data_IF_963901390865
#
_entry.id   IF_963901390865
#
_cell.length_a   1.000
_cell.length_b   1.000
_cell.length_c   1.000
_cell.angle_alpha   90.00
_cell.angle_beta   90.00
_cell.angle_gamma   90.00
#
_symmetry.space_group_name_H-M   'P 1'
#
loop_
_entity.id
_entity.type
_entity.pdbx_description
1 polymer ?
#
# COMPACT_ATOMS: atom_id res chain seq x y z
N UNK A 1 19.99 -4.12 -16.84
CA UNK A 1 19.02 -4.09 -16.48
C UNK A 1 18.07 -3.41 -16.02
N UNK A 2 16.54 -4.33 -16.33
CA UNK A 2 15.50 -3.50 -16.48
C UNK A 2 15.32 -2.87 -14.97
N UNK A 3 13.81 -3.03 -15.14
CA UNK A 3 13.24 -2.55 -13.69
C UNK A 3 13.33 -4.06 -13.16
N UNK A 4 12.90 -3.42 -11.61
CA UNK A 4 12.77 -4.78 -10.65
C UNK A 4 11.10 -4.64 -10.02
N UNK A 5 10.58 -6.03 -10.65
CA UNK A 5 9.30 -5.58 -10.04
C UNK A 5 9.21 -6.08 -8.79
N UNK A 6 7.95 -5.77 -7.83
CA UNK A 6 7.89 -5.93 -6.56
C UNK A 6 7.24 -7.97 -6.35
N UNK A 7 7.73 -8.51 -5.78
CA UNK A 7 7.01 -9.55 -5.75
C UNK A 7 6.02 -10.12 -4.42
N UNK A 8 4.95 -10.25 -5.83
CA UNK A 8 3.51 -10.15 -5.20
C UNK A 8 3.49 -10.93 -4.08
N UNK A 9 4.04 -11.73 -3.54
CA UNK A 9 4.50 -12.74 -2.53
C UNK A 9 4.72 -11.21 -1.30
N UNK A 10 5.84 -10.61 -1.48
CA UNK A 10 6.02 -8.93 -0.29
C UNK A 10 4.60 -8.36 -0.31
N UNK A 11 3.90 -7.91 -1.36
CA UNK A 11 2.91 -7.29 -1.25
C UNK A 11 1.48 -8.01 -0.73
N UNK A 12 1.55 -9.49 -0.51
CA UNK A 12 0.73 -10.18 0.28
C UNK A 12 1.31 -10.27 1.88
N UNK A 13 2.70 -10.20 2.35
CA UNK A 13 2.95 -9.85 2.94
C UNK A 13 2.35 -8.89 3.89
N UNK A 14 2.73 -7.80 3.32
CA UNK A 14 2.22 -6.50 3.71
C UNK A 14 1.17 -6.00 4.00
N UNK A 15 -0.01 -6.81 2.86
CA UNK A 15 -1.08 -6.92 3.12
C UNK A 15 -2.03 -7.53 4.60
N UNK A 16 -1.24 -8.48 4.59
CA UNK A 16 -1.26 -9.09 5.94
C UNK A 16 -1.09 -8.65 7.25
N UNK A 17 0.65 -7.94 7.40
CA UNK A 17 0.62 -7.27 8.23
C UNK A 17 -0.71 -6.23 8.41
N UNK A 18 -0.32 -5.07 7.39
CA UNK A 18 -1.91 -4.64 7.81
C UNK A 18 -3.12 -4.85 8.10
N UNK A 19 -3.36 -6.28 7.93
CA UNK A 19 -4.48 -6.88 8.13
C UNK A 19 -4.50 -7.38 9.98
N UNK A 20 -3.33 -7.31 10.15
CA UNK A 20 -3.46 -8.29 11.31
C UNK A 20 -3.04 -7.00 12.78
N UNK A 21 -2.53 -5.79 11.94
CA UNK A 21 -2.89 -4.47 12.92
C UNK A 21 -4.01 -3.80 13.17
N UNK A 22 -5.09 -4.35 12.45
CA UNK A 22 -6.56 -3.62 12.38
C UNK A 22 -7.25 -3.30 11.03
N UNK A 23 -6.59 -3.21 9.76
CA UNK A 23 -7.06 -2.66 8.64
C UNK A 23 -7.90 -3.51 8.22
N UNK A 24 -9.44 -3.48 7.70
CA UNK A 24 -10.41 -3.95 7.04
C UNK A 24 -9.83 -4.53 5.94
N UNK A 25 -9.16 -3.75 4.67
CA UNK A 25 -8.92 -3.93 3.60
C UNK A 25 -7.88 -3.50 3.10
N UNK A 26 -6.88 -3.87 2.50
CA UNK A 26 -5.44 -3.53 2.22
C UNK A 26 -5.69 -3.47 0.20
N UNK A 27 -5.08 -1.98 0.04
CA UNK A 27 -5.08 -2.27 -1.67
C UNK A 27 -3.74 -1.41 -2.19
N UNK A 28 -3.72 -2.14 -3.22
CA UNK A 28 -1.90 -1.12 -3.97
C UNK A 28 -2.98 -0.13 -5.08
N UNK A 29 -2.02 1.08 -5.44
CA UNK A 29 -2.30 1.64 -6.99
C UNK A 29 -1.06 2.57 -7.02
N UNK A 30 -0.78 3.28 -8.44
CA UNK A 30 -0.11 3.53 -8.72
C UNK A 30 1.09 2.97 -9.53
N UNK A 31 2.53 2.95 -9.59
CA UNK A 31 3.30 2.05 -10.12
C UNK A 31 3.18 0.61 -9.91
N UNK A 32 2.75 0.53 -8.32
CA UNK A 32 2.65 -1.20 -8.20
C UNK A 32 1.77 -1.97 -9.08
N UNK A 33 0.87 -1.11 -9.36
CA UNK A 33 -0.60 -1.81 -10.10
C UNK A 33 0.11 -2.24 -11.76
N UNK A 34 1.42 -1.89 -11.94
CA UNK A 34 1.85 -1.86 -13.38
C UNK A 34 3.13 -3.22 -13.65
N UNK A 35 3.23 -3.51 -12.39
CA UNK A 35 4.06 -4.45 -11.98
C UNK A 35 5.31 -4.32 -12.47
N UNK A 36 6.01 -2.95 -12.55
CA UNK A 36 7.05 -2.46 -12.74
C UNK A 36 7.34 -1.27 -12.30
N UNK A 37 8.05 -1.29 -10.60
CA UNK A 37 9.01 -0.35 -9.98
C UNK A 37 10.19 -0.15 -9.97
N UNK A 38 10.89 1.04 -9.99
CA UNK A 38 12.18 1.21 -10.12
C UNK A 38 12.45 1.39 -8.60
N UNK A 39 13.68 0.68 -8.35
CA UNK A 39 13.86 0.12 -6.82
C UNK A 39 14.23 1.02 -6.09
N UNK A 40 14.29 2.57 -6.30
CA UNK A 40 14.28 3.62 -5.38
C UNK A 40 12.65 4.37 -5.86
N UNK A 41 12.04 3.80 -6.14
CA UNK A 41 10.11 3.79 -6.14
C UNK A 41 9.77 3.64 -4.67
N UNK A 42 8.60 4.60 -4.40
CA UNK A 42 7.85 4.43 -2.94
C UNK A 42 6.76 3.16 -3.73
N UNK A 43 6.53 2.52 -2.97
CA UNK A 43 4.98 1.42 -2.81
C UNK A 43 3.80 2.22 -2.41
N UNK A 44 2.49 2.59 -3.57
CA UNK A 44 1.82 3.13 -3.04
C UNK A 44 0.27 2.15 -2.27
N UNK A 45 0.32 2.74 -1.03
CA UNK A 45 -1.00 1.60 -0.48
C UNK A 45 -1.66 2.15 0.15
N UNK A 46 -3.28 2.03 -0.15
CA UNK A 46 -3.99 2.18 0.40
C UNK A 46 -4.83 1.03 1.67
N UNK A 47 -5.31 1.68 2.63
CA UNK A 47 -6.40 0.92 3.95
C UNK A 47 -7.46 0.93 4.47
N UNK A 48 -8.42 0.48 4.36
CA UNK A 48 -9.59 0.27 5.43
C UNK A 48 -9.78 0.26 6.85
N UNK A 49 -9.96 1.30 7.88
CA UNK A 49 -9.98 0.52 9.08
C UNK A 49 -8.81 0.10 9.90
N UNK A 50 -8.02 0.91 9.41
CA UNK A 50 -6.16 0.66 9.93
C UNK A 50 -6.26 1.77 11.28
N UNK A 51 -6.46 1.60 12.46
CA UNK A 51 -6.36 2.72 13.60
C UNK A 51 -5.16 3.99 13.75
N UNK A 52 -5.95 4.95 13.53
CA UNK A 52 -4.63 6.08 13.60
C UNK A 52 -3.29 5.90 14.30
N UNK A 53 -3.42 4.94 15.37
CA UNK A 53 -1.70 5.48 16.73
C UNK A 53 -1.33 3.78 15.73
N UNK A 54 -1.52 3.20 15.07
CA UNK A 54 -0.80 2.29 14.32
C UNK A 54 -0.32 2.53 13.26
N UNK A 55 -0.23 4.22 12.78
CA UNK A 55 0.08 4.08 11.02
C UNK A 55 1.73 4.26 10.46
N UNK A 56 2.10 4.77 11.71
CA UNK A 56 3.42 4.97 11.62
C UNK A 56 4.39 3.80 11.55
N UNK A 57 4.06 3.03 12.55
CA UNK A 57 4.36 1.33 12.93
C UNK A 57 4.29 0.72 12.07
N UNK A 58 3.02 0.91 10.91
CA UNK A 58 2.43 -0.18 10.05
C UNK A 58 3.95 0.28 8.70
N UNK A 59 3.88 1.56 8.63
CA UNK A 59 4.61 2.14 7.74
C UNK A 59 5.88 1.54 7.72
N UNK A 60 6.28 1.96 8.95
CA UNK A 60 7.90 1.36 9.04
C UNK A 60 7.52 -0.08 8.61
N UNK A 61 7.25 -1.00 9.50
CA UNK A 61 7.25 -2.23 9.22
C UNK A 61 7.03 -2.94 7.63
N UNK A 62 6.28 -2.06 7.03
CA UNK A 62 6.47 -2.29 5.77
C UNK A 62 7.26 -2.06 4.94
N UNK A 63 7.93 -0.82 5.22
CA UNK A 63 8.77 -0.58 4.33
C UNK A 63 10.15 -1.42 4.48
N UNK A 64 10.32 -1.81 5.42
CA UNK A 64 11.49 -2.65 5.76
C UNK A 64 10.76 -4.38 5.67
N UNK A 65 10.05 -4.69 5.23
CA UNK A 65 9.45 -5.73 5.03
C UNK A 65 9.45 -5.66 3.11
N UNK A 66 9.25 -4.56 2.22
CA UNK A 66 9.43 -4.50 1.04
C UNK A 66 10.72 -3.79 0.76
N UNK A 67 11.50 -3.53 1.52
CA UNK A 67 13.19 -3.16 1.20
C UNK A 67 12.92 -1.49 0.59
N UNK A 68 11.69 -0.41 0.57
CA UNK A 68 11.65 0.78 0.24
C UNK A 68 10.72 1.14 0.76
N UNK A 69 10.38 2.38 0.72
CA UNK A 69 9.50 3.30 1.53
C UNK A 69 8.02 2.91 0.84
N UNK A 70 7.07 2.77 1.64
CA UNK A 70 5.76 2.49 1.83
C UNK A 70 5.29 4.16 1.69
N UNK A 71 4.06 4.45 0.71
CA UNK A 71 3.13 5.49 0.65
C UNK A 71 1.73 5.26 1.23
N UNK A 72 1.31 5.30 2.31
CA UNK A 72 0.21 4.56 3.13
C UNK A 72 -0.73 5.79 3.10
N UNK A 73 -2.31 5.37 2.38
CA UNK A 73 -3.35 6.61 2.47
C UNK A 73 -4.23 5.48 3.04
N UNK A 74 -5.16 6.48 3.66
CA UNK A 74 -6.20 6.14 4.97
C UNK A 74 -7.54 6.33 4.01
N UNK A 75 -8.27 5.44 3.39
CA UNK A 75 -9.60 5.41 2.56
C UNK A 75 -10.55 5.78 3.43
N UNK A 76 -10.43 5.66 4.69
CA UNK A 76 -11.54 6.01 5.33
C UNK A 76 -11.28 7.79 5.66
N UNK A 77 -10.43 8.30 5.28
CA UNK A 77 -10.40 9.85 5.54
C UNK A 77 -10.91 10.82 3.98
N UNK A 78 -11.75 11.37 4.41
CA UNK A 78 -12.43 11.92 2.90
C UNK A 78 -11.40 13.43 2.24
N UNK A 79 -10.50 12.35 2.29
CA UNK A 79 -9.43 13.89 0.93
C UNK A 79 -9.89 13.89 -0.67
N UNK A 80 -9.61 14.60 -0.94
CA UNK A 80 -9.81 14.71 -2.80
C UNK A 80 -9.17 13.60 -2.95
N UNK A 81 -7.51 13.18 -2.76
CA UNK A 81 -7.47 12.27 -3.08
C UNK A 81 -7.66 10.64 -2.68
N UNK A 82 -8.31 10.65 -1.83
CA UNK A 82 -9.32 9.23 -1.64
C UNK A 82 -10.46 9.22 -2.62
N UNK A 83 -11.51 10.56 -2.42
CA UNK A 83 -12.25 10.47 -3.73
C UNK A 83 -11.79 10.03 -4.95
N UNK A 84 -11.09 10.48 -4.98
CA UNK A 84 -10.33 10.31 -6.85
C UNK A 84 -9.97 8.86 -6.42
N UNK A 85 -9.26 8.38 -6.03
CA UNK A 85 -8.63 6.76 -6.24
C UNK A 85 -10.32 5.89 -5.98
N UNK A 86 -11.57 6.90 -5.05
CA UNK A 86 -12.39 5.53 -5.07
C UNK A 86 -13.25 5.42 -6.14
N UNK A 87 -13.32 6.81 -6.74
CA UNK A 87 -14.16 6.81 -8.11
C UNK A 87 -12.92 6.68 -9.43
N UNK A 88 -11.65 6.38 -9.64
CA UNK A 88 -10.82 5.97 -10.68
C UNK A 88 -10.86 4.82 -11.09
N UNK A 89 -11.25 4.20 -10.41
CA UNK A 89 -11.09 2.31 -10.43
C UNK A 89 -9.50 1.58 -10.17
N UNK A 90 -8.31 3.07 -9.64
CA UNK A 90 -7.06 2.82 -9.81
C UNK A 90 -6.63 2.04 -8.66
N UNK A 91 -7.69 1.55 -7.81
CA UNK A 91 -7.46 0.84 -6.26
C UNK A 91 -7.12 -1.40 -7.29
N UNK A 92 -6.22 -2.00 -6.80
CA UNK A 92 -6.03 -3.38 -6.49
C UNK A 92 -6.18 -3.53 -5.38
N UNK A 93 -6.97 -4.49 -4.76
CA UNK A 93 -7.28 -5.27 -3.51
C UNK A 93 -5.99 -6.35 -3.65
N UNK A 94 -5.40 -6.09 -2.08
CA UNK A 94 -4.57 -7.51 -2.01
C UNK A 94 -4.44 -7.99 -0.52
N UNK A 95 -5.45 -7.72 -0.18
CA UNK A 95 -6.05 -8.06 1.18
C UNK A 95 -7.29 -7.67 1.67
#
# INVERSE_FOLDING_TARGET
>A
MATVSIDGNLLLEAANLFLRMGATEVFVFGSATKGALRPDSDVDMAVTGLPPKVYFSAISKASDLLGRPVDLVDLDDPTPLVRHLLGSGALVRVG
#
